data_IF_241763096036
#
_entry.id   IF_241763096036
#
_cell.length_a   1.000
_cell.length_b   1.000
_cell.length_c   1.000
_cell.angle_alpha   90.00
_cell.angle_beta   90.00
_cell.angle_gamma   90.00
#
_symmetry.space_group_name_H-M   'P 1'
#
loop_
_entity.id
_entity.type
_entity.pdbx_description
1 polymer ?
#
# COMPACT_ATOMS: atom_id res chain seq x y z
N UNK A 1 -4.72 -17.47 -0.11
CA UNK A 1 -2.74 -18.04 0.20
C UNK A 1 -2.38 -15.99 -0.10
N UNK A 2 -2.65 -15.59 -1.04
CA UNK A 2 -2.33 -14.02 -1.37
C UNK A 2 -2.35 -13.34 -0.12
N UNK A 3 -3.48 -13.08 0.31
CA UNK A 3 -3.90 -12.50 1.71
C UNK A 3 -3.00 -13.00 2.99
N UNK A 4 -3.29 -14.08 3.44
CA UNK A 4 -2.34 -14.68 3.96
C UNK A 4 -0.28 -14.36 3.96
N UNK A 5 0.14 -14.35 2.79
CA UNK A 5 0.77 -13.75 2.92
C UNK A 5 1.24 -12.10 2.77
N UNK A 6 0.10 -11.18 2.65
CA UNK A 6 0.30 -10.01 2.78
C UNK A 6 0.24 -9.36 4.35
N UNK A 7 -0.85 -10.52 4.92
CA UNK A 7 -1.21 -10.09 6.17
C UNK A 7 0.62 -10.46 7.13
N UNK A 8 0.78 -11.31 6.75
CA UNK A 8 2.61 -11.50 6.92
C UNK A 8 3.68 -11.04 6.66
N UNK A 9 3.60 -10.29 5.23
CA UNK A 9 4.97 -9.52 5.13
C UNK A 9 4.93 -7.94 5.27
N UNK A 10 3.59 -7.52 5.09
CA UNK A 10 3.24 -6.20 4.99
C UNK A 10 3.44 -5.83 6.54
N UNK A 11 3.82 -4.29 6.68
CA UNK A 11 3.35 -3.52 7.79
C UNK A 11 1.94 -3.14 7.82
N UNK A 12 1.68 -3.29 6.76
CA UNK A 12 -0.15 -2.75 6.82
C UNK A 12 -0.93 -4.32 7.38
N UNK A 13 -0.63 -5.20 7.38
CA UNK A 13 -0.96 -6.12 8.10
C UNK A 13 -2.60 -6.29 7.28
N UNK A 14 -2.74 -6.20 6.24
CA UNK A 14 -4.04 -6.46 5.20
C UNK A 14 -3.64 -6.48 3.74
N UNK A 15 -4.43 -7.38 2.83
CA UNK A 15 -4.29 -6.89 1.34
C UNK A 15 -4.33 -5.49 1.32
N UNK A 16 -3.98 -4.36 0.23
CA UNK A 16 -4.16 -3.70 -0.35
C UNK A 16 -5.11 -3.83 -1.43
N UNK A 17 -6.27 -2.67 -1.72
CA UNK A 17 -7.40 -2.29 -2.52
C UNK A 17 -7.15 -1.99 -3.73
N UNK A 18 -7.79 -1.71 -5.07
CA UNK A 18 -7.52 -1.62 -6.14
C UNK A 18 -7.58 0.39 -6.25
N UNK A 19 -8.01 0.74 -5.55
CA UNK A 19 -8.25 2.09 -5.13
C UNK A 19 -7.09 3.11 -4.28
N UNK A 20 -6.53 2.13 -3.36
CA UNK A 20 -5.15 2.72 -3.30
C UNK A 20 -4.24 2.66 -4.10
N UNK A 21 -4.07 1.90 -5.04
CA UNK A 21 -3.39 2.15 -6.57
C UNK A 21 -3.88 2.98 -6.97
N UNK A 22 -4.89 3.17 -7.81
CA UNK A 22 -5.61 4.46 -8.22
C UNK A 22 -5.40 5.56 -8.01
N UNK A 23 -5.57 5.78 -6.48
CA UNK A 23 -5.26 7.44 -5.77
C UNK A 23 -3.85 7.41 -5.71
N UNK A 24 -2.83 6.66 -6.17
CA UNK A 24 -1.66 6.71 -5.92
C UNK A 24 -1.30 7.33 -7.58
N UNK A 25 -1.57 6.79 -8.55
CA UNK A 25 -2.20 7.16 -9.69
C UNK A 25 -2.66 9.27 -10.18
N UNK A 26 -4.00 9.26 -9.33
CA UNK A 26 -4.57 10.41 -9.31
C UNK A 26 -4.00 11.30 -8.77
N UNK A 27 -2.95 11.08 -7.73
CA UNK A 27 -2.06 12.17 -7.15
C UNK A 27 -1.60 12.58 -8.36
N UNK A 28 -0.42 11.37 -8.82
CA UNK A 28 0.50 11.88 -9.93
C UNK A 28 0.33 12.66 -10.67
N UNK A 29 -1.18 12.56 -11.45
CA UNK A 29 -1.92 13.02 -12.78
C UNK A 29 -2.14 14.49 -12.21
N UNK A 30 -2.08 14.84 -10.87
CA UNK A 30 -3.42 15.80 -10.24
C UNK A 30 -1.80 17.10 -10.21
N UNK A 31 -2.95 17.95 -10.21
CA UNK A 31 -1.88 19.43 -9.80
C UNK A 31 -1.05 19.28 -8.73
N UNK A 32 -1.48 18.45 -7.79
CA UNK A 32 -0.86 18.10 -6.45
C UNK A 32 0.82 17.26 -6.48
N UNK A 33 0.63 16.58 -8.04
CA UNK A 33 1.75 16.25 -8.51
C UNK A 33 2.67 17.36 -8.96
N UNK A 34 2.19 18.01 -9.24
CA UNK A 34 3.12 19.44 -10.01
C UNK A 34 4.64 19.21 -9.95
N UNK A 35 5.41 19.22 -8.85
CA UNK A 35 6.30 19.65 -8.44
C UNK A 35 7.27 17.89 -8.43
N UNK A 36 6.31 16.66 -8.54
CA UNK A 36 7.27 15.39 -8.52
C UNK A 36 7.49 14.82 -10.29
N UNK A 37 8.88 14.17 -10.09
CA UNK A 37 9.24 13.84 -11.25
C UNK A 37 10.07 12.51 -11.18
N UNK A 38 10.18 12.08 -12.34
CA UNK A 38 11.25 10.55 -12.36
C UNK A 38 11.08 9.82 -11.25
N UNK A 39 10.48 9.69 -10.44
CA UNK A 39 10.00 9.23 -8.47
C UNK A 39 9.38 8.11 -9.26
N UNK A 40 9.23 7.14 -8.04
CA UNK A 40 8.81 5.92 -8.03
C UNK A 40 8.22 5.95 -6.56
N UNK A 41 6.75 5.69 -6.74
CA UNK A 41 5.94 5.71 -5.23
C UNK A 41 5.65 4.18 -5.43
N UNK A 42 5.79 3.43 -4.26
CA UNK A 42 5.39 2.09 -3.46
C UNK A 42 4.29 2.03 -2.81
N UNK A 43 3.37 1.19 -3.14
CA UNK A 43 1.96 0.91 -3.09
C UNK A 43 1.44 -0.62 -2.32
N UNK A 44 2.85 -0.94 -1.45
CA UNK A 44 2.56 -2.38 -1.23
C UNK A 44 2.16 -2.51 0.10
N UNK A 45 1.42 -1.57 1.12
CA UNK A 45 2.08 -1.56 2.44
C UNK A 45 2.82 -1.49 3.54
N UNK A 46 3.80 -1.49 2.90
CA UNK A 46 5.47 -1.37 3.46
C UNK A 46 6.59 -2.33 3.01
N UNK A 47 5.65 -3.23 2.07
CA UNK A 47 6.44 -4.32 1.92
C UNK A 47 8.06 -4.18 1.21
N UNK A 48 8.06 -3.12 0.47
CA UNK A 48 9.82 -2.75 -0.24
C UNK A 48 10.64 -2.56 0.66
N UNK A 49 10.36 -1.84 1.98
CA UNK A 49 11.40 -1.18 2.86
C UNK A 49 12.04 -2.57 3.77
N UNK A 50 11.26 -3.74 4.21
CA UNK A 50 11.84 -4.68 4.97
C UNK A 50 10.66 -5.78 5.25
N UNK A 51 9.92 -5.79 4.36
CA UNK A 51 9.00 -6.76 4.45
C UNK A 51 8.98 -7.29 5.65
N UNK A 52 9.32 -9.16 5.01
CA UNK A 52 9.00 -9.93 6.40
C UNK A 52 10.26 -10.22 6.73
N UNK A 53 11.57 -9.02 6.97
CA UNK A 53 12.52 -9.86 7.69
C UNK A 53 12.26 -8.79 9.31
N UNK A 54 11.10 -7.66 9.30
CA UNK A 54 10.57 -6.69 10.22
C UNK A 54 9.64 -7.57 10.93
N UNK A 55 9.72 -7.69 12.30
CA UNK A 55 8.46 -8.12 13.14
C UNK A 55 7.61 -7.43 13.40
N UNK A 56 6.75 -6.88 12.92
CA UNK A 56 5.38 -5.66 13.08
C UNK A 56 4.66 -6.67 13.68
N UNK A 57 3.71 -6.32 14.99
CA UNK A 57 3.03 -7.11 15.42
C UNK A 57 1.53 -7.09 14.53
N UNK A 58 0.65 -8.13 14.91
CA UNK A 58 -0.69 -7.85 14.44
C UNK A 58 -1.34 -6.46 14.65
N UNK A 59 -2.05 -5.82 13.86
CA UNK A 59 -2.48 -4.83 14.54
C UNK A 59 -3.58 -4.00 12.95
N UNK A 60 -4.80 -3.34 13.49
CA UNK A 60 -6.01 -2.76 12.14
C UNK A 60 -5.82 -1.58 12.07
N UNK A 61 -4.48 -0.98 12.41
CA UNK A 61 -4.17 0.65 12.32
C UNK A 61 -4.07 1.05 10.98
N UNK A 62 -3.94 0.38 9.79
CA UNK A 62 -4.00 0.81 8.52
C UNK A 62 -5.57 0.46 8.05
N UNK A 63 -6.28 1.53 8.06
CA UNK A 63 -7.42 1.06 7.43
C UNK A 63 -7.60 1.52 6.00
N UNK A 64 -8.48 0.29 5.14
CA UNK A 64 -8.55 0.25 4.02
C UNK A 64 -9.49 2.08 3.12
N UNK A 65 -8.77 2.15 1.82
CA UNK A 65 -9.43 3.24 1.20
C UNK A 65 -10.23 2.38 0.16
N UNK A 66 -11.37 2.79 -0.57
CA UNK A 66 -12.08 2.52 -1.43
C UNK A 66 -13.02 1.26 -0.95
N UNK A 67 -13.68 0.83 -1.96
CA UNK A 67 -15.03 0.04 -1.65
C UNK A 67 -14.76 -1.68 -2.40
N UNK A 68 -13.60 -1.58 -3.02
CA UNK A 68 -12.93 -2.74 -3.16
C UNK A 68 -13.33 -4.11 -2.64
N UNK A 69 -13.55 -5.11 -2.64
CA UNK A 69 -13.57 -6.39 -2.48
C UNK A 69 -12.79 -7.73 -2.91
N UNK A 70 -12.34 -7.43 -4.30
CA UNK A 70 -11.17 -7.62 -5.09
C UNK A 70 -9.78 -7.98 -4.04
#
# INVERSE_FOLDING_TARGET
>A
MFEYAAEKATAAKRMGSVEEVSASVLYYLSPAGSYVTGDTMHVDGGWHLMGPLLDVPPHENNHPYGTSKL
#
